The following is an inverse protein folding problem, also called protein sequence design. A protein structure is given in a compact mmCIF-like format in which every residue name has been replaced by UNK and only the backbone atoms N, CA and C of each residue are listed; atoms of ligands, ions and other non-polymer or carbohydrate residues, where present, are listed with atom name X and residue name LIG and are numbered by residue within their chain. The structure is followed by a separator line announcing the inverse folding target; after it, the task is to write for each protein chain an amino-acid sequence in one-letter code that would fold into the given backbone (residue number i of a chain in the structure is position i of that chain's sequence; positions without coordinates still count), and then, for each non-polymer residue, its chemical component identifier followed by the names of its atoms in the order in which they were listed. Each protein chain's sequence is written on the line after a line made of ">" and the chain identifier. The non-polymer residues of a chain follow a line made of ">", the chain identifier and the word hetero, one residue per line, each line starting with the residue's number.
data_IF_819815118696
#
_entry.id   IF_819815118696
#
_cell.length_a   1.000
_cell.length_b   1.000
_cell.length_c   1.000
_cell.angle_alpha   90.00
_cell.angle_beta   90.00
_cell.angle_gamma   90.00
#
_symmetry.space_group_name_H-M   'P 1'
#
loop_
_entity.id
_entity.type
_entity.pdbx_description
1 polymer ?
#
# COMPACT_ATOMS: atom_id res chain seq x y z
N UNK A 1 -5.16 -29.78 -22.17
CA UNK A 1 -5.81 -28.86 -21.66
C UNK A 1 -5.18 -27.56 -21.63
N UNK A 2 -6.30 -26.72 -22.54
CA UNK A 2 -5.51 -25.19 -22.17
C UNK A 2 -5.83 -24.43 -20.73
N UNK A 3 -4.81 -24.13 -20.26
CA UNK A 3 -4.47 -23.11 -18.94
C UNK A 3 -5.14 -22.64 -18.60
N UNK A 4 -6.69 -22.20 -17.72
CA UNK A 4 -7.33 -21.11 -17.21
C UNK A 4 -6.19 -20.03 -17.15
N UNK A 5 -6.30 -18.85 -18.21
CA UNK A 5 -5.95 -17.80 -17.62
C UNK A 5 -6.33 -16.79 -16.26
N UNK A 6 -6.07 -16.31 -15.62
CA UNK A 6 -6.23 -15.51 -14.48
C UNK A 6 -6.58 -14.14 -15.11
N UNK A 7 -8.12 -13.65 -14.77
CA UNK A 7 -8.60 -12.18 -15.48
C UNK A 7 -8.24 -11.32 -14.41
N UNK A 8 -7.97 -9.60 -14.96
CA UNK A 8 -8.13 -8.76 -14.55
C UNK A 8 -8.50 -8.71 -13.26
N UNK A 9 -9.73 -9.17 -12.88
CA UNK A 9 -10.45 -8.75 -11.43
C UNK A 9 -10.32 -10.17 -10.47
N UNK A 10 -9.89 -10.93 -11.13
CA UNK A 10 -9.39 -11.44 -9.99
C UNK A 10 -7.71 -11.18 -9.44
N UNK A 11 -7.12 -10.56 -10.04
CA UNK A 11 -5.82 -10.04 -9.79
C UNK A 11 -6.32 -8.67 -8.67
N UNK A 12 -7.07 -8.46 -9.18
CA UNK A 12 -7.43 -7.14 -7.77
C UNK A 12 -7.80 -7.74 -7.19
N UNK A 13 -8.81 -8.07 -7.10
CA UNK A 13 -9.66 -8.77 -5.95
C UNK A 13 -8.62 -9.51 -4.63
N UNK A 14 -7.64 -10.10 -5.32
CA UNK A 14 -6.64 -11.07 -4.63
C UNK A 14 -5.47 -9.84 -4.13
N UNK A 15 -5.00 -8.90 -5.10
CA UNK A 15 -4.26 -7.26 -4.68
C UNK A 15 -4.80 -7.36 -3.05
N UNK A 16 -6.07 -7.05 -3.24
CA UNK A 16 -6.85 -6.08 -1.37
C UNK A 16 -6.35 -6.56 -0.49
N UNK A 17 -5.26 -8.09 -0.45
CA UNK A 17 -5.75 -8.78 0.81
C UNK A 17 -4.36 -8.47 1.95
N UNK A 18 -4.27 -7.68 2.80
CA UNK A 18 -2.87 -7.03 3.32
C UNK A 18 -1.58 -7.96 3.31
N UNK A 19 -0.36 -7.30 2.29
CA UNK A 19 0.91 -7.29 2.79
C UNK A 19 1.68 -8.17 3.76
N UNK A 20 1.24 -9.48 3.90
CA UNK A 20 2.63 -10.47 4.97
C UNK A 20 4.16 -9.56 4.99
N UNK A 21 4.66 -9.59 4.05
CA UNK A 21 5.66 -8.74 3.73
C UNK A 21 5.30 -7.67 2.84
N UNK A 22 6.29 -6.45 2.98
CA UNK A 22 6.51 -4.52 2.01
C UNK A 22 7.68 -4.86 2.01
N UNK A 23 8.21 -4.75 0.89
CA UNK A 23 9.84 -4.88 0.48
C UNK A 23 10.09 -3.09 0.19
N UNK A 24 10.72 -2.10 0.93
CA UNK A 24 11.40 -0.85 0.21
C UNK A 24 11.90 -1.36 -0.92
N UNK A 25 11.79 -0.54 -1.57
CA UNK A 25 12.12 -0.77 -3.37
C UNK A 25 13.40 0.34 -2.80
N UNK A 26 14.72 -0.41 -3.23
CA UNK A 26 16.08 0.64 -3.37
C UNK A 26 16.02 2.18 -3.99
N UNK A 27 15.38 1.54 -5.17
CA UNK A 27 15.12 2.64 -6.09
C UNK A 27 13.98 4.02 -5.98
N UNK A 28 13.62 3.56 -4.59
CA UNK A 28 12.27 4.46 -4.34
C UNK A 28 12.70 6.15 -4.35
N UNK A 29 13.98 5.59 -3.17
CA UNK A 29 14.54 6.99 -2.97
C UNK A 29 15.07 8.09 -4.14
N UNK A 30 15.35 7.00 -4.97
CA UNK A 30 15.83 8.19 -6.74
C UNK A 30 15.06 8.58 -7.32
N UNK A 31 13.57 8.10 -7.02
CA UNK A 31 12.50 9.46 -8.07
C UNK A 31 12.42 10.07 -7.80
N UNK A 32 12.38 11.29 -8.45
CA UNK A 32 12.01 12.45 -8.44
C UNK A 32 10.70 12.86 -7.72
N UNK A 33 9.61 11.89 -7.49
CA UNK A 33 8.97 12.34 -6.54
C UNK A 33 9.44 11.84 -5.35
N UNK A 34 10.00 10.84 -4.72
CA UNK A 34 10.38 10.83 -3.62
C UNK A 34 11.77 11.93 -3.21
N UNK A 35 12.84 12.44 -4.02
CA UNK A 35 13.59 13.19 -4.03
C UNK A 35 13.22 14.91 -3.33
N UNK A 36 12.05 14.87 -4.26
CA UNK A 36 11.49 16.25 -3.96
C UNK A 36 10.96 16.79 -2.66
N UNK A 37 10.34 15.01 -2.11
CA UNK A 37 10.15 15.53 -1.09
C UNK A 37 10.78 14.93 0.27
N UNK A 38 11.55 14.26 -0.25
CA UNK A 38 13.23 14.20 0.93
C UNK A 38 13.53 15.99 0.94
N UNK A 39 14.17 16.76 -0.19
CA UNK A 39 14.42 18.05 -0.30
C UNK A 39 13.17 19.00 0.94
N UNK A 40 11.87 18.56 0.82
CA UNK A 40 10.96 19.64 1.84
C UNK A 40 10.78 19.33 3.08
N UNK A 41 11.10 17.42 3.34
CA UNK A 41 10.72 16.86 4.97
C UNK A 41 11.47 16.20 5.51
N UNK A 42 13.05 16.52 4.73
CA UNK A 42 14.08 15.83 5.28
C UNK A 42 14.27 14.32 5.37
N UNK A 43 15.60 14.05 5.82
CA UNK A 43 15.20 12.36 6.09
C UNK A 43 14.37 11.83 7.21
N UNK A 44 14.23 12.44 8.08
CA UNK A 44 13.14 12.33 9.04
C UNK A 44 11.63 11.64 8.18
N UNK A 45 11.21 12.58 7.50
CA UNK A 45 9.88 13.00 7.02
C UNK A 45 10.15 11.88 6.17
N UNK A 46 10.99 11.19 5.40
CA UNK A 46 11.42 9.72 4.04
C UNK A 46 11.25 8.77 5.24
N UNK A 47 12.06 8.75 6.65
CA UNK A 47 11.63 7.44 7.34
C UNK A 47 10.04 7.47 7.76
N UNK A 48 9.36 8.64 8.17
CA UNK A 48 8.15 8.38 8.10
C UNK A 48 6.75 8.50 7.36
N UNK A 49 7.44 8.67 5.89
CA UNK A 49 7.06 7.87 4.80
C UNK A 49 7.07 6.43 4.40
N UNK A 50 8.19 6.34 4.71
CA UNK A 50 8.19 4.70 4.85
C UNK A 50 7.67 3.37 5.83
N UNK A 51 7.15 4.25 6.79
CA UNK A 51 6.09 3.87 7.99
C UNK A 51 4.78 3.84 7.18
N UNK A 52 4.59 4.90 6.77
CA UNK A 52 2.91 4.91 6.08
C UNK A 52 2.91 4.24 5.04
N UNK A 53 4.03 3.34 4.06
CA UNK A 53 3.86 2.63 3.39
C UNK A 53 3.49 1.22 3.78
N UNK A 54 4.17 1.01 4.78
CA UNK A 54 4.33 -0.65 5.94
C UNK A 54 2.78 -0.43 6.26
N UNK A 55 2.17 1.10 6.86
CA UNK A 55 0.73 0.98 7.37
C UNK A 55 -0.13 0.95 5.85
N UNK A 56 -0.05 0.82 5.04
CA UNK A 56 -1.02 1.09 4.13
C UNK A 56 -0.95 -0.62 3.79
N UNK A 57 0.20 -0.99 3.39
CA UNK A 57 0.38 -2.53 3.23
C UNK A 57 0.04 -3.66 4.54
N UNK A 58 -0.21 -2.85 5.33
CA UNK A 58 -0.94 -3.97 6.88
C UNK A 58 -2.36 -3.54 6.39
N UNK A 59 -3.18 -2.59 5.67
CA UNK A 59 -4.25 -2.67 5.80
C UNK A 59 -5.18 -3.35 4.32
N UNK A 60 -6.38 -3.91 4.70
CA UNK A 60 -7.20 -4.13 3.68
C UNK A 60 -7.59 -3.49 2.73
N UNK A 61 -7.69 -3.60 1.07
CA UNK A 61 -7.54 -2.57 0.33
C UNK A 61 -6.34 -1.60 0.04
N UNK A 62 -5.22 -1.82 0.99
CA UNK A 62 -3.89 -0.59 1.20
C UNK A 62 -4.77 0.92 1.25
N UNK A 63 -5.78 1.49 2.34
CA UNK A 63 -6.38 2.20 2.51
C UNK A 63 -6.47 2.64 3.95
N UNK A 64 -5.74 4.01 3.57
CA UNK A 64 -6.45 4.68 5.53
C UNK A 64 -7.12 5.39 5.41
N UNK A 65 -8.31 5.79 6.51
CA UNK A 65 -9.25 6.59 6.74
C UNK A 65 -8.75 7.70 7.63
N UNK A 66 -8.74 8.71 7.33
CA UNK A 66 -8.51 10.05 8.28
C UNK A 66 -9.37 11.38 8.02
N UNK A 67 -10.50 10.54 7.96
CA UNK A 67 -12.03 11.68 8.26
C UNK A 67 -11.74 12.21 9.61
N UNK A 68 -12.00 11.27 10.78
CA UNK A 68 -12.41 11.72 11.65
C UNK A 68 -11.02 12.20 12.80
N UNK A 69 -11.86 12.86 13.35
CA UNK A 69 -10.46 13.16 14.35
C UNK A 69 -9.46 12.00 14.87
N UNK A 70 -10.26 10.94 15.58
CA UNK A 70 -9.55 9.93 16.45
C UNK A 70 -8.65 9.05 15.43
N UNK A 71 -9.11 9.06 14.11
CA UNK A 71 -8.25 8.16 12.84
C UNK A 71 -7.36 9.16 12.45
N UNK A 72 -7.25 10.39 12.87
CA UNK A 72 -5.78 11.52 12.46
C UNK A 72 -4.64 11.41 13.78
N UNK A 73 -5.25 11.21 14.88
CA UNK A 73 -4.81 10.72 16.10
C UNK A 73 -3.93 9.56 16.16
N UNK A 74 -4.61 8.66 15.77
CA UNK A 74 -3.65 6.99 15.74
C UNK A 74 -2.92 6.99 14.50
N UNK A 75 -3.09 7.71 13.64
CA UNK A 75 -2.18 7.59 12.66
C UNK A 75 -0.80 8.61 13.06
N UNK A 76 -1.32 10.03 13.84
CA UNK A 76 -0.19 10.45 13.93
C UNK A 76 0.93 10.05 15.23
N UNK A 77 0.35 9.31 16.26
CA UNK A 77 1.01 8.53 17.28
C UNK A 77 2.06 7.62 16.08
N UNK A 78 1.32 6.98 15.59
CA UNK A 78 1.81 5.79 14.39
C UNK A 78 3.18 6.45 13.82
N UNK A 79 3.24 7.66 12.98
CA UNK A 79 3.98 8.83 12.56
C UNK A 79 5.01 9.65 13.53
N UNK A 80 4.28 9.07 14.77
CA UNK A 80 5.76 10.12 15.44
C UNK A 80 5.31 11.58 15.51
N UNK A 81 3.97 11.93 15.08
CA UNK A 81 3.61 13.84 15.09
C UNK A 81 3.15 13.76 16.75
N UNK A 82 2.69 12.59 17.56
CA UNK A 82 2.17 12.89 18.33
C UNK A 82 0.89 14.21 18.80
N UNK A 83 0.26 15.14 19.35
CA UNK A 83 -0.42 15.38 19.44
C UNK A 83 -1.07 16.77 18.07
N UNK A 84 0.30 16.94 17.72
CA UNK A 84 0.36 17.84 16.95
C UNK A 84 0.20 17.63 14.93
N UNK A 85 -1.43 17.46 15.21
CA UNK A 85 -1.87 16.97 14.14
C UNK A 85 -2.10 18.07 12.47
N UNK A 86 -1.79 19.37 12.98
CA UNK A 86 -1.19 20.45 11.78
C UNK A 86 0.05 19.96 11.20
N UNK A 87 0.87 19.23 11.91
CA UNK A 87 2.09 19.03 11.70
C UNK A 87 2.01 17.44 10.27
N UNK A 88 1.51 16.53 11.14
CA UNK A 88 0.53 15.54 10.17
C UNK A 88 -0.20 16.18 9.00
N UNK A 89 -1.11 16.60 9.11
CA UNK A 89 -1.75 17.26 7.74
C UNK A 89 -0.80 18.13 6.76
N UNK A 90 -0.07 18.75 7.11
CA UNK A 90 1.14 18.96 6.38
C UNK A 90 1.97 18.53 5.71
N UNK A 91 2.58 17.43 6.31
CA UNK A 91 2.62 16.21 5.77
C UNK A 91 2.19 14.94 5.09
N UNK A 92 1.40 14.90 5.04
CA UNK A 92 0.10 14.54 3.94
C UNK A 92 0.19 15.11 2.74
N UNK A 93 -0.37 16.62 2.83
CA UNK A 93 -0.17 17.60 1.47
C UNK A 93 1.26 17.39 1.13
N UNK A 94 2.06 17.88 1.56
CA UNK A 94 3.50 17.67 1.08
C UNK A 94 3.89 16.14 -0.14
N UNK A 95 3.22 14.57 0.97
CA UNK A 95 3.48 13.82 -0.07
C UNK A 95 2.45 13.80 -1.22
N UNK A 96 1.60 14.35 -1.31
CA UNK A 96 0.37 14.40 -2.05
C UNK A 96 0.29 15.24 -2.97
N UNK A 97 1.17 16.46 -2.87
CA UNK A 97 2.07 17.06 -4.00
C UNK A 97 3.01 16.68 -4.50
N UNK A 98 3.52 15.77 -4.06
CA UNK A 98 4.54 14.92 -4.55
C UNK A 98 4.22 13.72 -5.46
N UNK A 99 3.48 13.32 -5.20
CA UNK A 99 2.56 12.54 -5.82
C UNK A 99 2.95 11.04 -5.74
N UNK A 100 3.38 10.86 -4.16
CA UNK A 100 3.58 10.03 -3.17
C UNK A 100 2.21 9.10 -2.44
N UNK A 101 1.29 10.44 -2.38
CA UNK A 101 -0.10 9.22 -1.51
C UNK A 101 -1.14 9.69 -2.98
N UNK A 102 -2.28 9.73 -2.85
CA UNK A 102 -3.31 9.85 -3.09
C UNK A 102 -4.40 10.55 -2.13
N UNK A 103 -5.28 11.56 -2.15
CA UNK A 103 -6.07 12.18 -0.70
C UNK A 103 -7.49 11.80 -1.55
N UNK A 104 -8.21 11.38 -1.09
CA UNK A 104 -9.69 11.14 -1.35
C UNK A 104 -10.54 12.59 -0.62
N UNK A 105 -11.82 13.21 -0.97
CA UNK A 105 -12.46 13.58 -0.29
C UNK A 105 -13.43 13.13 0.30
N UNK A 106 -13.31 11.81 0.98
CA UNK A 106 -13.71 11.50 1.98
C UNK A 106 -13.12 11.03 3.19
N UNK A 107 -11.73 11.57 2.55
CA UNK A 107 -10.85 11.36 4.27
C UNK A 107 -10.30 10.42 3.83
N UNK A 108 -10.25 9.62 2.35
CA UNK A 108 -9.25 8.42 2.79
C UNK A 108 -7.99 8.37 1.56
N UNK A 109 -6.77 7.98 2.43
CA UNK A 109 -5.33 8.04 1.58
C UNK A 109 -4.87 6.83 0.90
N UNK A 110 -4.31 6.85 -0.22
CA UNK A 110 -3.75 5.74 -0.55
C UNK A 110 -1.99 6.05 -1.30
N UNK A 111 -1.18 4.78 -1.26
CA UNK A 111 -0.42 5.10 -2.11
C UNK A 111 0.37 4.58 -3.33
N UNK A 112 0.46 4.65 -4.54
CA UNK A 112 0.53 4.18 -5.92
C UNK A 112 1.43 3.21 -5.51
N UNK A 113 2.41 3.30 -4.51
CA UNK A 113 3.70 2.25 -4.34
C UNK A 113 3.42 0.84 -4.22
N UNK A 114 2.42 0.77 -2.78
CA UNK A 114 2.31 0.02 -2.52
C UNK A 114 0.93 -0.58 -3.39
N UNK A 115 0.32 0.10 -4.44
CA UNK A 115 -0.69 -0.55 -4.78
C UNK A 115 -0.04 -1.26 -6.92
N UNK A 116 1.23 -0.84 -6.65
CA UNK A 116 2.02 -1.34 -7.38
C UNK A 116 2.66 -2.88 -7.16
N UNK A 117 3.05 -2.53 -6.11
CA UNK A 117 3.86 -4.14 -5.14
C UNK A 117 2.27 -4.71 -4.92
N UNK A 118 1.14 -4.75 -4.36
CA UNK A 118 -0.15 -5.50 -3.91
C UNK A 118 -0.37 -5.59 -5.26
N UNK A 119 -1.08 -5.33 -6.73
CA UNK A 119 -0.62 -5.49 -7.99
C UNK A 119 -0.16 -6.84 -8.04
N UNK A 120 1.41 -6.43 -8.07
CA UNK A 120 2.83 -8.27 -8.21
C UNK A 120 2.27 -9.05 -7.46
N UNK A 121 2.20 -8.71 -5.99
CA UNK A 121 1.43 -10.38 -5.33
C UNK A 121 -0.15 -10.73 -5.72
N UNK A 122 -0.66 -10.10 -6.02
CA UNK A 122 -2.12 -10.26 -6.02
C UNK A 122 -1.96 -11.03 -7.70
N UNK A 123 -1.11 -10.81 -8.61
CA UNK A 123 -1.39 -11.79 -9.81
C UNK A 123 -0.80 -13.28 -9.44
N UNK A 124 0.32 -13.46 -8.37
CA UNK A 124 0.90 -14.58 -7.82
C UNK A 124 -0.07 -15.16 -6.91
N UNK A 125 -0.89 -14.99 -6.19
CA UNK A 125 -2.02 -15.23 -5.07
C UNK A 125 -3.14 -15.69 -6.21
N UNK A 126 -4.04 -14.98 -7.29
CA UNK A 126 -4.63 -15.31 -8.03
C UNK A 126 -4.02 -16.88 -8.84
N UNK A 127 -3.22 -16.14 -9.47
CA UNK A 127 -2.33 -17.87 -10.21
C UNK A 127 -2.32 -18.46 -9.45
N UNK A 128 -2.14 -18.90 -8.04
CA UNK A 128 -1.83 -19.97 -7.23
C UNK A 128 -3.12 -20.61 -6.70
N UNK A 129 -4.42 -19.97 -6.93
CA UNK A 129 -5.39 -20.27 -6.49
C UNK A 129 -6.07 -20.84 -7.80
N UNK A 130 -5.80 -20.87 -8.96
CA UNK A 130 -5.99 -21.83 -10.51
C UNK A 130 -5.27 -22.85 -9.98
N UNK A 131 -3.93 -22.73 -9.77
CA UNK A 131 -3.10 -23.92 -9.67
C UNK A 131 -3.31 -25.13 -8.99
N UNK A 132 -3.82 -24.70 -7.67
CA UNK A 132 -4.35 -25.32 -6.20
C UNK A 132 -4.92 -26.19 -6.77
N UNK A 133 -6.15 -25.64 -6.95
CA UNK A 133 -7.76 -26.21 -7.50
C UNK A 133 -7.39 -27.48 -8.75
N UNK A 134 -6.59 -27.22 -9.71
CA UNK A 134 -6.11 -28.58 -10.55
C UNK A 134 -5.93 -29.30 -10.06
N UNK A 135 -4.86 -29.25 -8.45
CA UNK A 135 -4.22 -30.49 -7.86
C UNK A 135 -5.12 -30.81 -7.27
N UNK A 136 -6.08 -30.87 -6.33
CA UNK A 136 -7.05 -31.60 -5.85
C UNK A 136 -8.14 -32.13 -6.37
N UNK A 137 -8.55 -31.74 -8.04
CA UNK A 137 -9.33 -33.36 -8.61
C UNK A 137 -8.64 -34.07 -9.10
N UNK A 138 -7.31 -34.02 -9.06
CA UNK A 138 -7.28 -35.55 -9.28
C UNK A 138 -5.91 -36.46 -7.99
N UNK A 139 -6.86 -36.35 -6.87
CA UNK A 139 -6.73 -37.50 -6.16
C UNK A 139 -7.42 -38.23 -5.36
N UNK A 140 -8.48 -38.79 -6.00
CA UNK A 140 -9.78 -39.56 -5.66
C UNK A 140 -8.93 -40.93 -6.73
N UNK A 141 -8.88 -41.77 -5.78
CA UNK A 141 -8.25 -43.16 -6.68
C UNK A 141 -6.74 -43.22 -6.33
N UNK A 142 -6.32 -43.47 -5.45
CA UNK A 142 -4.82 -44.23 -5.13
C UNK A 142 -5.05 -45.16 -4.16
#
# INVERSE_FOLDING_TARGET
>A
MARRKVTQAEIEAAAAAPLKYFTHEAHLADSTACRRFIRRCGPDGYGRFMRLLERFAAEEGHVIDVLDTESQYLLADELWFGDNLSALGQFLKDLSECGLIQMFGDGAIKSPVVDESALYFGKRRASAAVGGKSRKEGSENA
#
